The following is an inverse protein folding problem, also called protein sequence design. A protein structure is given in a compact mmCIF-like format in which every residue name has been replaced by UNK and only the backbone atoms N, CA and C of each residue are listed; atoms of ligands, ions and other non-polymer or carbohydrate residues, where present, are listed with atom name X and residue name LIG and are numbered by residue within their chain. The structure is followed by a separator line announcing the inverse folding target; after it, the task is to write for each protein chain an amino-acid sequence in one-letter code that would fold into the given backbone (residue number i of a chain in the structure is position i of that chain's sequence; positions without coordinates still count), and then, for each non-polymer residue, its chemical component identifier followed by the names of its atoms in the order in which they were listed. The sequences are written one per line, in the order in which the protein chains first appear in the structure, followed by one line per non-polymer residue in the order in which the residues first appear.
data_IF_925963713359
#
_entry.id   IF_925963713359
#
_cell.length_a   1.000
_cell.length_b   1.000
_cell.length_c   1.000
_cell.angle_alpha   90.00
_cell.angle_beta   90.00
_cell.angle_gamma   90.00
#
_symmetry.space_group_name_H-M   'P 1'
#
loop_
_entity.id
_entity.type
_entity.pdbx_description
1 polymer ?
#
# COMPACT_ATOMS: atom_id res chain seq x y z
N UNK A 1 25.94 -15.88 5.96
CA UNK A 1 26.46 -14.46 5.49
C UNK A 1 24.87 -13.19 5.73
N UNK A 2 25.13 -12.44 6.46
CA UNK A 2 23.97 -11.40 6.44
C UNK A 2 24.18 -10.78 5.45
N UNK A 3 23.53 -11.07 4.12
CA UNK A 3 23.17 -9.66 3.32
C UNK A 3 23.05 -8.47 3.35
N UNK A 4 23.60 -7.51 3.89
CA UNK A 4 23.68 -6.74 3.86
C UNK A 4 23.14 -5.76 2.63
N UNK A 5 22.02 -5.27 2.75
CA UNK A 5 21.16 -4.60 1.15
C UNK A 5 22.22 -3.55 0.76
N UNK A 6 23.05 -3.61 -0.31
CA UNK A 6 23.55 -2.35 -1.05
C UNK A 6 22.52 -1.06 -0.72
N UNK A 7 23.55 -0.03 -0.06
CA UNK A 7 23.27 1.45 0.02
C UNK A 7 22.92 1.31 1.67
N UNK A 8 23.23 0.58 2.65
CA UNK A 8 22.41 0.37 4.40
C UNK A 8 23.37 1.80 4.84
N UNK A 9 24.88 1.90 3.96
CA UNK A 9 25.91 3.24 4.67
C UNK A 9 25.32 4.55 4.25
N UNK A 10 24.34 4.62 3.30
CA UNK A 10 24.09 5.98 3.38
C UNK A 10 22.12 6.41 3.71
N UNK A 11 21.61 5.06 4.06
CA UNK A 11 20.32 5.25 4.62
C UNK A 11 19.82 6.32 4.35
N UNK A 12 20.53 6.95 5.87
CA UNK A 12 20.04 8.35 6.40
C UNK A 12 20.26 9.54 5.76
N UNK A 13 21.43 9.59 4.98
CA UNK A 13 21.20 10.87 4.01
C UNK A 13 20.52 10.68 2.44
N UNK A 14 20.04 9.41 2.60
CA UNK A 14 18.91 8.97 1.51
C UNK A 14 17.70 9.38 2.11
N UNK A 15 17.76 9.10 3.35
CA UNK A 15 16.04 9.26 4.07
C UNK A 15 15.72 10.80 4.05
N UNK A 16 17.02 11.98 4.89
CA UNK A 16 16.92 12.50 4.50
C UNK A 16 16.73 14.01 3.64
N UNK A 17 17.07 13.39 2.39
CA UNK A 17 17.09 13.78 1.02
C UNK A 17 16.12 13.49 0.20
N UNK A 18 15.30 12.39 0.70
CA UNK A 18 13.51 11.96 0.50
C UNK A 18 12.82 12.89 1.12
N UNK A 19 12.91 13.18 2.17
CA UNK A 19 12.22 13.84 3.11
C UNK A 19 12.36 15.50 2.41
N UNK A 20 13.82 15.84 2.47
CA UNK A 20 13.78 17.26 2.07
C UNK A 20 12.57 17.60 0.88
N UNK A 21 12.86 16.55 -0.56
CA UNK A 21 12.41 16.58 -1.64
C UNK A 21 10.36 16.67 -1.32
N UNK A 22 10.45 15.91 -0.93
CA UNK A 22 9.15 15.68 -0.22
C UNK A 22 8.33 16.78 0.72
N UNK A 23 9.11 17.79 1.08
CA UNK A 23 8.43 18.89 1.71
C UNK A 23 8.27 20.12 0.88
N UNK A 24 8.69 20.08 -0.68
CA UNK A 24 8.30 20.87 -1.45
C UNK A 24 6.94 20.22 -2.62
N UNK A 25 6.91 19.14 -1.81
CA UNK A 25 5.34 18.77 -2.86
C UNK A 25 4.33 19.87 -2.31
N UNK A 26 3.33 20.51 -2.82
CA UNK A 26 1.66 20.69 -2.60
C UNK A 26 1.67 20.30 -1.20
N UNK A 27 1.36 21.28 -0.10
CA UNK A 27 0.77 20.37 1.33
C UNK A 27 -0.81 20.26 0.93
N UNK A 28 -1.48 20.55 -0.04
CA UNK A 28 -2.91 20.10 -0.32
C UNK A 28 -2.99 18.60 -1.13
N UNK A 29 -1.56 18.46 -1.37
CA UNK A 29 -1.12 17.00 -1.75
C UNK A 29 -1.18 15.61 -0.73
N UNK A 30 -1.76 15.13 -0.50
CA UNK A 30 -1.28 14.01 0.78
C UNK A 30 -0.64 13.28 0.51
N UNK A 31 0.67 12.97 1.18
CA UNK A 31 1.69 11.80 0.93
C UNK A 31 1.16 10.58 1.30
N UNK A 32 1.07 9.52 1.08
CA UNK A 32 0.66 8.34 1.55
C UNK A 32 2.09 7.05 1.29
N UNK A 33 2.48 6.86 1.85
CA UNK A 33 4.11 5.90 2.38
C UNK A 33 3.60 4.17 2.01
N UNK A 34 3.97 3.69 1.28
CA UNK A 34 3.85 1.33 1.29
C UNK A 34 5.41 1.71 1.62
N UNK A 35 5.72 0.50 2.50
CA UNK A 35 6.73 -0.17 2.88
C UNK A 35 7.15 -1.12 1.82
N UNK A 36 8.45 -1.07 1.02
CA UNK A 36 9.55 -2.56 0.20
C UNK A 36 10.15 -2.79 0.67
N UNK A 37 10.91 -3.89 0.16
CA UNK A 37 11.92 -4.79 0.71
C UNK A 37 13.05 -4.41 0.72
N UNK A 38 13.29 -2.58 0.37
CA UNK A 38 14.37 -2.13 0.66
C UNK A 38 14.49 -0.93 1.95
N UNK A 39 12.83 -1.10 2.26
CA UNK A 39 12.74 -0.21 3.68
C UNK A 39 12.81 -1.33 4.88
N UNK A 40 12.05 -2.36 4.31
CA UNK A 40 11.78 -3.12 5.95
C UNK A 40 12.85 -4.63 5.54
N UNK A 41 13.35 -4.89 4.57
CA UNK A 41 14.03 -6.10 4.24
C UNK A 41 13.37 -7.66 3.58
N UNK A 42 13.90 -8.30 2.69
CA UNK A 42 12.92 -9.30 1.94
C UNK A 42 12.42 -9.94 3.15
N UNK A 43 13.44 -10.32 4.60
CA UNK A 43 12.29 -10.98 5.51
C UNK A 43 12.50 -10.13 6.55
N UNK A 44 11.46 -9.04 6.76
CA UNK A 44 11.27 -8.03 7.84
C UNK A 44 11.39 -8.49 9.37
N UNK A 45 11.65 -7.83 10.43
CA UNK A 45 12.20 -8.29 11.39
C UNK A 45 11.32 -7.04 12.47
N UNK A 46 10.71 -7.22 13.61
CA UNK A 46 10.24 -6.22 14.51
C UNK A 46 10.92 -5.07 14.78
N UNK A 47 12.42 -5.03 14.34
CA UNK A 47 13.34 -3.76 14.53
C UNK A 47 13.21 -2.83 13.02
N UNK A 48 13.34 -3.83 12.04
CA UNK A 48 13.44 -3.10 10.86
C UNK A 48 11.68 -2.51 10.29
N UNK A 49 11.02 -3.54 10.56
CA UNK A 49 9.64 -2.75 10.54
C UNK A 49 9.22 -1.42 11.64
N UNK A 50 9.60 -1.21 13.11
CA UNK A 50 9.66 -0.46 13.78
C UNK A 50 10.17 0.91 13.34
N UNK A 51 11.72 0.53 12.57
CA UNK A 51 12.28 1.95 11.84
C UNK A 51 11.47 2.65 10.67
N UNK A 52 10.83 1.39 10.23
CA UNK A 52 9.96 2.14 9.10
C UNK A 52 8.90 2.82 9.44
N UNK A 53 8.27 2.53 10.80
CA UNK A 53 7.17 3.80 11.26
C UNK A 53 7.58 4.79 12.18
N UNK A 54 8.59 4.89 12.66
CA UNK A 54 9.22 5.95 13.14
C UNK A 54 9.69 7.13 12.17
N UNK A 55 9.86 6.31 10.62
CA UNK A 55 10.59 7.47 9.31
C UNK A 55 9.19 7.60 8.97
N UNK A 56 8.50 6.97 8.62
CA UNK A 56 7.33 7.27 7.79
C UNK A 56 6.07 6.77 8.07
N UNK A 57 5.67 6.54 9.01
CA UNK A 57 4.46 6.44 9.68
C UNK A 57 4.27 4.65 9.47
N UNK A 58 3.00 4.98 9.94
CA UNK A 58 2.46 3.06 9.92
C UNK A 58 2.74 2.17 8.65
N UNK A 59 2.93 1.25 8.65
CA UNK A 59 3.78 0.39 7.40
C UNK A 59 2.55 -0.84 6.84
N UNK A 60 0.63 -0.74 7.79
CA UNK A 60 -0.23 -0.73 7.06
C UNK A 60 -1.56 0.08 7.96
N UNK A 61 -2.30 0.55 6.60
CA UNK A 61 -3.22 1.01 7.59
C UNK A 61 -4.57 1.15 6.51
N UNK A 62 -5.61 2.02 6.81
CA UNK A 62 -6.49 2.51 5.91
C UNK A 62 -7.22 3.89 5.80
N UNK A 63 -7.47 4.55 5.02
CA UNK A 63 -7.93 5.51 4.62
C UNK A 63 -9.37 5.79 3.46
N UNK A 64 -10.22 6.82 4.06
CA UNK A 64 -11.38 7.06 3.07
C UNK A 64 -11.18 8.43 2.31
N UNK A 65 -11.76 8.72 1.01
CA UNK A 65 -12.21 9.28 0.22
C UNK A 65 -12.53 9.36 -0.41
N UNK A 66 -13.36 10.55 -0.73
CA UNK A 66 -14.79 10.44 -1.84
C UNK A 66 -15.51 8.86 -1.48
N UNK A 67 -15.81 8.09 -0.42
CA UNK A 67 -16.11 7.14 -0.41
C UNK A 67 -15.62 5.60 -0.69
N UNK A 68 -15.03 6.26 -1.28
CA UNK A 68 -14.11 4.88 -1.88
C UNK A 68 -12.88 4.47 -0.51
N UNK A 69 -12.51 3.62 -0.32
CA UNK A 69 -11.67 2.70 0.95
C UNK A 69 -10.21 2.74 0.03
N UNK A 70 -9.26 2.98 0.97
CA UNK A 70 -7.78 2.60 0.58
C UNK A 70 -7.09 1.82 1.49
N UNK A 71 -6.77 0.96 1.16
CA UNK A 71 -5.94 -0.46 2.21
C UNK A 71 -4.79 0.05 1.75
N UNK A 72 -3.19 0.40 2.23
CA UNK A 72 -1.73 0.40 2.30
C UNK A 72 -1.48 -1.00 3.38
N UNK A 73 -1.15 -1.76 2.59
CA UNK A 73 -0.27 -3.30 3.04
C UNK A 73 1.20 -3.20 3.04
N UNK A 74 2.00 -3.42 4.30
CA UNK A 74 2.80 -4.44 4.28
C UNK A 74 3.23 -5.74 3.33
N UNK A 75 3.55 -5.67 2.24
CA UNK A 75 3.65 -6.83 1.71
C UNK A 75 5.08 -8.04 1.33
N UNK A 76 5.61 -7.19 2.59
CA UNK A 76 6.21 -7.89 3.08
C UNK A 76 6.38 -9.22 3.95
N UNK A 77 5.51 -9.17 4.97
CA UNK A 77 4.66 -10.18 5.34
C UNK A 77 4.07 -11.36 4.29
N UNK A 78 3.58 -10.92 3.64
CA UNK A 78 2.99 -12.08 2.79
C UNK A 78 4.43 -12.48 1.56
N UNK A 79 5.40 -11.85 1.94
CA UNK A 79 6.54 -12.75 1.15
C UNK A 79 7.08 -13.50 2.15
N UNK A 80 7.99 -13.46 3.29
CA UNK A 80 8.24 -13.57 4.61
C UNK A 80 8.37 -13.13 5.34
N UNK A 81 7.71 -13.42 6.40
CA UNK A 81 7.57 -13.13 7.68
C UNK A 81 7.64 -13.42 9.15
N UNK A 82 8.64 -14.94 8.32
CA UNK A 82 9.30 -15.75 9.45
C UNK A 82 9.99 -15.49 10.69
N UNK A 83 10.51 -14.11 10.80
CA UNK A 83 11.12 -13.11 11.48
C UNK A 83 10.51 -12.49 12.68
N UNK A 84 8.89 -12.18 11.94
CA UNK A 84 8.17 -10.93 12.84
C UNK A 84 6.69 -11.72 12.85
N UNK A 85 6.20 -13.04 12.98
CA UNK A 85 4.62 -13.74 12.58
C UNK A 85 3.64 -13.15 13.37
N UNK A 86 4.38 -12.38 14.63
CA UNK A 86 3.11 -12.02 15.55
C UNK A 86 2.64 -10.33 14.87
N UNK A 87 3.60 -9.64 13.91
CA UNK A 87 3.33 -8.46 12.86
C UNK A 87 2.72 -9.16 11.95
N UNK A 88 3.01 -9.78 11.36
CA UNK A 88 2.03 -10.28 9.85
C UNK A 88 0.26 -10.94 10.71
N UNK A 89 0.44 -11.62 11.61
CA UNK A 89 -1.03 -11.80 12.44
C UNK A 89 -1.46 -10.86 12.76
N UNK A 90 -1.14 -9.70 13.31
CA UNK A 90 -1.61 -8.23 13.19
C UNK A 90 -2.45 -7.71 12.08
N UNK A 91 -1.60 -7.76 11.09
CA UNK A 91 -1.88 -7.34 9.70
C UNK A 91 -3.19 -8.22 9.13
N UNK A 92 -2.87 -9.00 9.28
CA UNK A 92 -3.94 -10.45 8.36
C UNK A 92 -5.24 -10.03 9.38
N UNK A 93 -5.32 -9.98 10.63
CA UNK A 93 -6.45 -9.74 11.23
C UNK A 93 -7.07 -8.51 10.81
N UNK A 94 -6.50 -7.34 11.05
CA UNK A 94 -6.65 -6.28 10.66
C UNK A 94 -7.23 -5.93 9.35
N UNK A 95 -6.38 -6.75 8.34
CA UNK A 95 -6.87 -6.76 6.79
C UNK A 95 -8.71 -7.43 7.28
N UNK A 96 -8.70 -8.41 7.53
CA UNK A 96 -9.95 -9.19 7.65
C UNK A 96 -11.02 -8.21 8.32
N UNK A 97 -10.78 -7.01 8.89
CA UNK A 97 -11.66 -6.26 9.59
C UNK A 97 -12.13 -5.49 8.87
N UNK A 98 -11.43 -5.08 7.94
CA UNK A 98 -11.64 -4.16 7.13
C UNK A 98 -12.28 -4.46 5.86
N UNK A 99 -11.86 -5.57 5.61
CA UNK A 99 -12.41 -6.22 4.32
C UNK A 99 -14.14 -6.52 4.67
N UNK A 100 -14.28 -7.20 5.91
CA UNK A 100 -15.57 -6.95 6.50
C UNK A 100 -16.91 -5.73 6.51
N UNK A 101 -16.10 -4.84 7.18
CA UNK A 101 -16.38 -3.55 7.30
C UNK A 101 -16.50 -2.76 5.73
N UNK A 102 -15.63 -2.90 4.70
CA UNK A 102 -16.04 -2.81 3.41
C UNK A 102 -17.15 -2.92 2.60
N UNK A 103 -17.74 -4.17 3.07
CA UNK A 103 -19.02 -4.70 2.58
C UNK A 103 -19.92 -4.86 3.54
N UNK A 104 -19.99 -3.77 4.42
CA UNK A 104 -21.23 -3.54 5.15
C UNK A 104 -21.67 -2.45 4.94
N UNK A 105 -20.54 -0.97 4.34
CA UNK A 105 -20.50 0.58 4.55
C UNK A 105 -20.83 0.70 2.90
N UNK A 106 -21.32 -0.45 2.05
CA UNK A 106 -21.81 -0.47 0.30
C UNK A 106 -20.63 0.91 0.17
N UNK A 107 -19.20 0.37 0.30
CA UNK A 107 -18.05 1.11 -0.07
C UNK A 107 -18.27 1.09 -1.80
N UNK A 108 -18.34 2.30 -2.12
CA UNK A 108 -18.48 2.22 -4.16
C UNK A 108 -16.90 1.44 -4.80
N UNK A 109 -15.77 1.78 -4.37
CA UNK A 109 -14.94 1.29 -4.78
C UNK A 109 -13.63 0.90 -3.47
N UNK A 110 -12.97 -0.54 -3.47
CA UNK A 110 -11.77 -0.47 -2.38
C UNK A 110 -10.55 -1.04 -3.38
N UNK A 111 -10.11 0.11 -2.65
CA UNK A 111 -8.34 -0.42 -3.27
C UNK A 111 -7.27 -0.77 -2.58
N UNK A 112 -6.31 -1.33 -2.88
CA UNK A 112 -5.03 -1.39 -2.43
C UNK A 112 -4.07 -1.01 -2.87
N UNK A 113 -3.06 -0.48 -2.21
CA UNK A 113 -1.33 -0.21 -2.44
C UNK A 113 -0.59 -1.21 -1.67
N UNK A 114 0.54 -1.72 -2.41
CA UNK A 114 1.04 -2.88 -1.98
C UNK A 114 2.84 -2.26 -2.31
N UNK A 115 3.67 -3.31 -2.10
CA UNK A 115 5.20 -3.31 -2.79
C UNK A 115 4.50 -4.60 -3.70
N UNK A 116 4.50 -5.36 -3.13
CA UNK A 116 5.04 -6.40 -4.20
C UNK A 116 4.00 -7.34 -4.99
N UNK A 117 4.02 -7.36 -6.32
CA UNK A 117 2.43 -7.66 -7.17
C UNK A 117 1.78 -9.04 -6.68
N UNK A 118 1.21 -8.86 -6.82
CA UNK A 118 0.20 -10.43 -6.56
C UNK A 118 0.47 -10.99 -8.19
N UNK A 119 0.53 -10.58 -9.14
CA UNK A 119 1.44 -11.32 -10.32
C UNK A 119 1.74 -9.93 -11.07
N UNK A 120 2.45 -10.78 -11.92
CA UNK A 120 2.75 -9.29 -13.22
C UNK A 120 2.04 -9.54 -14.56
N UNK A 121 1.57 -10.65 -14.91
CA UNK A 121 0.60 -11.05 -16.26
C UNK A 121 -0.90 -11.42 -15.90
N UNK A 122 -0.21 -12.66 -14.96
CA UNK A 122 -1.63 -13.88 -14.69
C UNK A 122 -1.56 -14.20 -13.42
N UNK A 123 -2.61 -14.65 -13.12
CA UNK A 123 -2.32 -15.31 -11.52
C UNK A 123 -1.91 -16.73 -11.73
N UNK A 124 -1.85 -17.75 -12.57
CA UNK A 124 -1.27 -19.16 -12.51
C UNK A 124 0.04 -18.78 -13.42
N UNK A 125 0.41 -17.70 -13.20
CA UNK A 125 2.45 -17.39 -13.80
C UNK A 125 3.39 -18.18 -12.56
N UNK A 126 4.39 -18.39 -13.41
CA UNK A 126 5.43 -19.06 -12.17
C UNK A 126 5.86 -18.06 -10.98
N UNK A 127 6.17 -18.53 -10.03
CA UNK A 127 6.98 -17.68 -9.17
C UNK A 127 8.01 -17.62 -9.50
N UNK A 128 8.61 -16.09 -8.66
CA UNK A 128 9.72 -15.20 -9.20
C UNK A 128 9.80 -13.90 -8.28
N UNK A 129 11.52 -13.69 -8.31
CA UNK A 129 11.37 -13.00 -7.31
C UNK A 129 10.58 -11.72 -7.24
N UNK A 130 9.73 -11.45 -8.44
CA UNK A 130 8.98 -10.11 -8.45
C UNK A 130 7.55 -10.10 -8.29
N UNK A 131 7.17 -11.51 -8.00
CA UNK A 131 5.89 -11.28 -7.49
C UNK A 131 5.74 -12.07 -5.98
N UNK A 132 4.50 -12.61 -5.74
CA UNK A 132 4.15 -13.24 -4.23
C UNK A 132 3.92 -14.96 -4.71
N UNK A 133 4.21 -15.95 -3.93
CA UNK A 133 4.19 -16.90 -4.76
C UNK A 133 2.51 -17.63 -5.14
N UNK A 134 2.38 -18.44 -5.41
CA UNK A 134 1.32 -18.79 -6.16
C UNK A 134 0.11 -18.98 -5.40
N UNK A 135 0.70 -19.91 -4.27
CA UNK A 135 -0.48 -20.07 -3.08
C UNK A 135 -1.03 -18.78 -2.29
N UNK A 136 0.55 -18.23 -2.21
CA UNK A 136 -0.07 -16.93 -1.63
C UNK A 136 -1.07 -15.80 -2.28
N UNK A 137 -0.32 -15.34 -3.54
CA UNK A 137 -1.26 -14.39 -4.50
C UNK A 137 -2.36 -15.05 -4.84
N UNK A 138 -3.11 -16.26 -4.68
CA UNK A 138 -3.84 -17.08 -4.97
C UNK A 138 -5.21 -16.83 -3.59
N UNK A 139 -4.31 -17.04 -2.32
CA UNK A 139 -5.45 -16.79 -1.21
C UNK A 139 -5.53 -15.05 -1.20
N UNK A 140 -4.63 -14.01 -1.63
CA UNK A 140 -4.99 -13.31 -1.11
C UNK A 140 -6.01 -12.44 -2.42
N UNK A 141 -5.49 -12.83 -3.63
CA UNK A 141 -6.80 -12.44 -4.78
C UNK A 141 -8.10 -12.69 -4.55
N UNK A 142 -8.31 -13.93 -3.65
CA UNK A 142 -9.68 -14.79 -3.66
C UNK A 142 -10.25 -13.68 -2.52
N UNK A 143 -9.30 -13.35 -1.74
CA UNK A 143 -9.67 -12.84 -0.74
C UNK A 143 -10.11 -11.31 -0.77
N UNK A 144 -9.48 -10.73 -1.58
CA UNK A 144 -10.06 -9.56 -2.17
C UNK A 144 -11.11 -9.61 -3.04
N UNK A 145 -11.30 -10.77 -4.13
CA UNK A 145 -12.73 -10.60 -4.79
C UNK A 145 -13.59 -10.89 -4.05
N UNK A 146 -13.50 -11.81 -3.15
CA UNK A 146 -14.66 -11.78 -2.36
C UNK A 146 -15.10 -10.82 -1.37
N UNK A 147 -14.50 -10.04 -0.45
CA UNK A 147 -14.57 -8.86 0.44
C UNK A 147 -15.95 -8.24 -0.49
N UNK A 148 -17.13 -8.35 0.49
CA UNK A 148 -18.03 -7.70 -0.13
C UNK A 148 -19.62 -8.48 -0.60
N UNK A 149 -19.13 -9.70 -0.47
CA UNK A 149 -20.15 -10.84 -0.99
C UNK A 149 -20.71 -11.78 -0.04
N UNK A 150 -19.40 -11.79 1.49
CA UNK A 150 -19.76 -12.33 2.37
C UNK A 150 -20.57 -11.19 3.61
N UNK A 151 -21.63 -11.55 3.24
CA UNK A 151 -22.87 -10.66 4.40
C UNK A 151 -22.61 -11.39 6.03
N UNK A 152 -21.32 -11.34 6.25
CA UNK A 152 -21.45 -11.93 7.64
C UNK A 152 -21.93 -11.07 9.08
N UNK A 153 -22.99 -11.86 9.22
CA UNK A 153 -23.99 -11.53 10.24
C UNK A 153 -23.59 -11.62 11.83
N UNK A 154 -22.67 -10.71 12.14
CA UNK A 154 -21.94 -10.33 13.67
C UNK A 154 -20.88 -9.03 13.67
N UNK A 155 -21.69 -8.02 14.02
CA UNK A 155 -21.10 -7.11 14.09
C UNK A 155 -20.80 -6.80 15.55
N UNK A 156 -19.25 -6.76 15.62
CA UNK A 156 -18.29 -5.87 16.56
C UNK A 156 -18.27 -4.24 16.19
N UNK A 157 -18.81 -3.12 17.27
CA UNK A 157 -18.85 -2.02 16.80
C UNK A 157 -16.95 -1.25 16.88
N UNK A 158 -17.38 -0.82 15.63
CA UNK A 158 -15.69 -0.03 15.81
C UNK A 158 -16.44 1.11 15.35
N UNK A 159 -15.98 2.28 16.47
CA UNK A 159 -16.18 3.71 16.10
C UNK A 159 -14.83 4.26 14.80
N UNK A 160 -15.67 4.37 13.67
CA UNK A 160 -14.31 5.00 12.73
C UNK A 160 -14.78 6.52 13.03
N UNK A 161 -13.78 7.38 13.06
CA UNK A 161 -13.52 8.31 13.31
C UNK A 161 -13.42 9.17 11.74
N UNK A 162 -14.81 9.98 11.35
CA UNK A 162 -14.85 10.91 10.12
C UNK A 162 -13.86 11.97 9.93
N UNK A 163 -13.42 12.07 9.04
CA UNK A 163 -12.27 13.11 8.56
C UNK A 163 -13.69 13.49 7.32
N UNK A 164 -14.49 14.52 7.71
CA UNK A 164 -15.50 15.27 6.36
C UNK A 164 -14.98 15.86 5.55
N UNK A 165 -14.65 15.53 4.39
CA UNK A 165 -15.29 16.40 2.97
C UNK A 165 -13.60 16.75 2.41
N UNK A 166 -13.85 15.99 1.43
CA UNK A 166 -13.10 16.56 -0.08
C UNK A 166 -14.22 15.53 -0.94
N UNK A 167 -14.80 16.65 -1.89
CA UNK A 167 -15.80 15.66 -2.95
C UNK A 167 -15.29 14.78 -4.22
N UNK A 168 -13.81 15.10 -4.75
CA UNK A 168 -12.62 14.06 -5.59
C UNK A 168 -11.43 14.72 -5.15
N UNK A 169 -10.69 13.26 -5.54
CA UNK A 169 -9.28 13.81 -5.23
C UNK A 169 -8.65 12.88 -5.78
N UNK A 170 -7.71 14.16 -6.61
CA UNK A 170 -6.66 13.58 -6.81
C UNK A 170 -5.87 13.21 -6.63
N UNK A 171 -5.64 11.81 -6.43
CA UNK A 171 -4.41 10.64 -6.16
C UNK A 171 -3.35 10.82 -7.01
N UNK A 172 -2.65 11.88 -6.33
CA UNK A 172 -0.75 10.94 -7.43
C UNK A 172 -0.21 10.65 -6.33
N UNK A 173 -0.56 9.03 -6.60
CA UNK A 173 -0.02 8.01 -5.75
C UNK A 173 1.89 7.81 -5.47
N UNK A 174 2.05 8.87 -4.98
CA UNK A 174 3.77 8.54 -4.79
C UNK A 174 4.11 7.68 -4.63
N UNK A 175 3.87 5.79 -4.61
CA UNK A 175 4.58 4.93 -3.85
C UNK A 175 5.59 5.09 -4.45
N UNK A 176 6.54 5.39 -2.47
CA UNK A 176 7.88 4.95 -1.97
C UNK A 176 8.08 3.71 -2.65
N UNK A 177 7.49 2.65 -2.93
CA UNK A 177 8.18 1.69 -3.72
C UNK A 177 8.56 1.82 -5.18
N UNK A 178 8.09 2.85 -5.39
CA UNK A 178 8.95 3.21 -7.23
C UNK A 178 9.95 3.85 -7.02
N UNK A 179 10.26 4.51 -5.66
CA UNK A 179 11.74 5.53 -5.44
C UNK A 179 12.66 4.54 -5.51
N UNK A 180 12.52 3.12 -5.13
CA UNK A 180 13.41 2.47 -5.29
C UNK A 180 14.77 2.05 -6.48
N UNK A 181 15.67 2.28 -6.17
CA UNK A 181 16.89 2.84 -7.17
C UNK A 181 17.41 3.94 -7.65
N UNK A 182 16.49 5.65 -7.01
CA UNK A 182 16.96 6.75 -7.07
C UNK A 182 18.44 7.08 -5.81
N UNK A 183 18.80 5.29 -5.30
CA UNK A 183 19.39 5.31 -4.02
C UNK A 183 20.36 4.50 -3.90
N UNK A 184 20.68 3.70 -4.99
CA UNK A 184 21.18 2.70 -4.88
C UNK A 184 21.83 2.03 -6.37
N UNK A 185 22.90 2.39 -7.24
CA UNK A 185 23.84 2.15 -8.10
C UNK A 185 24.13 3.43 -8.78
N UNK A 186 25.60 3.85 -8.41
CA UNK A 186 26.64 4.43 -9.24
C UNK A 186 27.67 4.01 -8.89
N UNK A 187 28.69 2.57 -8.63
CA UNK A 187 29.77 1.96 -8.21
C UNK A 187 29.80 0.97 -9.44
N UNK A 188 29.19 0.79 -10.51
CA UNK A 188 29.32 0.30 -11.83
C UNK A 188 29.93 1.00 -12.92
N UNK A 189 30.46 2.43 -13.02
CA UNK A 189 31.69 2.97 -13.80
C UNK A 189 32.83 2.99 -13.18
N UNK A 190 33.91 2.14 -13.82
CA UNK A 190 34.79 2.27 -13.48
C UNK A 190 35.36 3.07 -13.59
N UNK A 191 37.37 3.14 -13.12
CA UNK A 191 37.90 4.49 -12.58
C UNK A 191 38.33 5.30 -13.57
N UNK A 192 37.71 6.36 -13.91
CA UNK A 192 38.85 7.33 -14.43
C UNK A 192 39.73 8.37 -13.12
N UNK A 193 41.01 7.73 -13.86
CA UNK A 193 42.14 8.79 -12.67
C UNK A 193 42.08 10.32 -12.72
N UNK A 194 42.07 10.88 -11.25
CA UNK A 194 42.69 12.00 -11.30
C UNK A 194 43.57 12.06 -9.46
N UNK A 195 44.56 12.48 -9.42
CA UNK A 195 45.51 12.49 -8.21
C UNK A 195 45.26 13.78 -7.35
N UNK A 196 45.52 12.80 -6.38
CA UNK A 196 44.75 13.73 -4.61
C UNK A 196 45.88 14.62 -4.42
N UNK A 197 45.30 15.53 -3.64
CA UNK A 197 46.43 16.94 -2.61
C UNK A 197 44.87 17.37 -1.23
N UNK A 198 45.72 17.85 -0.14
CA UNK A 198 45.39 17.19 0.57
C UNK A 198 44.48 18.04 1.85
N UNK A 199 43.81 17.31 2.57
CA UNK A 199 43.40 17.27 3.88
C UNK A 199 43.50 18.71 4.98
N UNK A 200 42.74 19.30 5.53
CA UNK A 200 42.45 19.72 7.02
C UNK A 200 41.20 19.21 7.84
N UNK A 201 41.73 19.40 9.18
CA UNK A 201 40.77 18.55 10.17
C UNK A 201 40.29 19.67 10.96
N UNK A 202 39.38 19.49 11.42
CA UNK A 202 39.04 20.07 13.37
C UNK A 202 37.47 20.60 12.70
N UNK A 203 36.87 20.98 14.03
CA UNK A 203 36.45 20.38 15.27
C UNK A 203 35.13 20.85 15.89
N UNK A 204 34.21 20.25 17.06
CA UNK A 204 33.40 21.18 18.06
C UNK A 204 32.47 20.50 17.55
N UNK A 205 31.67 19.86 19.04
CA UNK A 205 31.37 20.31 20.42
C UNK A 205 29.84 20.69 20.48
N UNK A 206 29.14 20.45 21.07
CA UNK A 206 27.73 20.74 22.17
C UNK A 206 26.66 20.51 21.15
N UNK A 207 25.73 20.24 22.19
CA UNK A 207 24.70 19.97 23.86
C UNK A 207 23.86 19.77 24.03
N UNK A 208 23.05 18.58 24.58
CA UNK A 208 21.97 18.48 25.84
C UNK A 208 20.81 19.20 25.04
N UNK A 209 19.41 18.04 25.36
CA UNK A 209 19.06 18.45 26.59
C UNK A 209 17.83 17.18 26.17
N UNK A 210 17.63 16.76 27.55
CA UNK A 210 16.69 15.62 27.79
C UNK A 210 14.85 15.78 28.26
N UNK A 211 13.98 15.69 27.63
CA UNK A 211 12.77 16.05 28.55
C UNK A 211 12.21 14.01 28.38
N UNK A 212 11.34 14.23 29.55
CA UNK A 212 10.43 12.58 30.28
C UNK A 212 9.14 13.14 30.02
N UNK A 213 8.59 11.74 29.72
CA UNK A 213 7.06 11.94 29.46
C UNK A 213 6.11 11.63 31.15
N UNK A 214 4.98 12.13 31.07
CA UNK A 214 4.39 10.25 30.77
C UNK A 214 3.05 9.86 30.49
N UNK A 215 2.82 8.26 30.77
CA UNK A 215 1.70 8.12 30.45
C UNK A 215 0.63 7.77 30.86
N UNK A 216 -0.54 6.81 29.92
CA UNK A 216 -1.35 6.28 30.94
C UNK A 216 -2.83 6.46 30.09
N UNK A 217 -3.49 5.30 30.18
CA UNK A 217 -5.21 6.02 29.59
C UNK A 217 -5.81 4.22 30.57
N UNK A 218 -6.40 4.45 31.32
CA UNK A 218 -7.56 2.94 31.86
C UNK A 218 -8.18 2.67 31.12
N UNK A 219 -8.66 1.19 30.80
CA UNK A 219 -9.39 0.40 30.50
C UNK A 219 -10.64 0.29 31.76
N UNK A 220 -11.71 0.72 30.85
CA UNK A 220 -13.15 0.15 31.77
C UNK A 220 -14.24 -0.89 30.95
N UNK A 221 -14.60 -2.02 31.95
CA UNK A 221 -15.51 -3.04 31.79
C UNK A 221 -17.10 -2.46 31.80
N UNK A 222 -17.63 -3.50 30.66
CA UNK A 222 -18.67 -3.08 31.21
C UNK A 222 -19.64 -4.83 30.50
N UNK A 223 -20.00 -5.97 31.27
CA UNK A 223 -20.75 -7.17 31.06
C UNK A 223 -22.21 -7.00 31.42
N UNK A 224 -22.92 -7.78 30.20
CA UNK A 224 -24.21 -7.97 30.28
C UNK A 224 -24.55 -8.81 29.81
N UNK A 225 -25.34 -9.80 30.36
CA UNK A 225 -26.33 -10.97 30.14
C UNK A 225 -26.78 -11.17 28.46
N UNK A 226 -26.92 -12.21 28.21
CA UNK A 226 -27.52 -13.11 27.49
C UNK A 226 -29.07 -13.35 28.14
N UNK A 227 -30.31 -13.15 27.36
CA UNK A 227 -31.52 -14.27 27.78
C UNK A 227 -31.83 -14.51 26.11
N UNK A 228 -31.88 -15.57 26.23
CA UNK A 228 -32.78 -16.39 25.30
C UNK A 228 -33.83 -16.58 25.65
N UNK A 229 -34.80 -16.38 24.09
CA UNK A 229 -36.20 -17.18 23.82
C UNK A 229 -36.62 -17.36 22.64
N UNK A 230 -36.49 -18.50 21.83
CA UNK A 230 -37.71 -18.41 21.13
C UNK A 230 -38.50 -19.39 21.09
N UNK A 231 -40.06 -19.25 20.85
CA UNK A 231 -40.94 -20.04 20.16
C UNK A 231 -41.79 -20.08 19.06
N UNK A 232 -41.06 -21.35 18.86
CA UNK A 232 -42.15 -21.89 17.54
C UNK A 232 -42.49 -21.47 15.87
N UNK A 233 -42.41 -21.87 14.67
CA UNK A 233 -43.02 -21.53 13.95
C UNK A 233 -42.60 -22.05 12.47
N UNK A 234 -43.11 -24.04 11.89
CA UNK A 234 -42.83 -24.38 11.29
C UNK A 234 -43.81 -23.75 9.73
N UNK A 235 -43.22 -23.41 8.94
CA UNK A 235 -43.56 -23.09 7.23
C UNK A 235 -42.83 -24.22 6.60
N UNK A 236 -43.36 -24.52 5.46
CA UNK A 236 -42.81 -25.58 4.62
C UNK A 236 -41.94 -24.87 3.49
N UNK A 237 -40.79 -25.90 2.95
CA UNK A 237 -40.01 -25.57 2.29
C UNK A 237 -40.15 -24.79 0.73
N UNK A 238 -40.04 -24.20 0.70
CA UNK A 238 -40.07 -23.73 -1.05
C UNK A 238 -38.74 -24.16 -1.79
N UNK A 239 -38.76 -24.52 -3.10
CA UNK A 239 -37.55 -24.97 -3.39
C UNK A 239 -36.77 -24.10 -3.85
N UNK A 240 -35.40 -23.62 -3.62
CA UNK A 240 -34.50 -22.76 -3.63
C UNK A 240 -34.41 -22.65 -5.44
N UNK A 241 -35.73 -21.43 -5.75
CA UNK A 241 -34.92 -20.84 -7.24
C UNK A 241 -33.54 -20.64 -7.32
N UNK A 242 -32.80 -20.78 -7.87
CA UNK A 242 -31.59 -20.57 -8.65
C UNK A 242 -32.08 -19.42 -8.79
N UNK A 243 -31.44 -18.21 -7.38
CA UNK A 243 -31.00 -16.90 -7.71
C UNK A 243 -29.07 -16.89 -8.38
N UNK A 244 -29.41 -16.64 -9.77
CA UNK A 244 -27.99 -16.25 -9.49
C UNK A 244 -27.65 -14.82 -8.91
N UNK A 245 -27.20 -15.49 -7.70
CA UNK A 245 -26.46 -14.24 -7.26
C UNK A 245 -25.57 -12.90 -7.80
N UNK A 246 -25.75 -12.03 -8.95
CA UNK A 246 -24.98 -11.14 -9.04
C UNK A 246 -24.46 -10.25 -7.90
N UNK A 247 -22.93 -11.02 -7.49
CA UNK A 247 -22.66 -10.81 -6.34
C UNK A 247 -22.28 -9.01 -6.48
N UNK A 248 -22.70 -8.14 -6.63
CA UNK A 248 -22.23 -7.02 -7.04
C UNK A 248 -21.56 -6.23 -6.01
N UNK A 249 -20.99 -6.79 -5.00
CA UNK A 249 -20.21 -6.47 -3.39
C UNK A 249 -18.99 -5.71 -4.02
N UNK A 250 -18.69 -4.65 -2.92
CA UNK A 250 -17.74 -3.80 -3.37
C UNK A 250 -15.80 -4.19 -3.41
N UNK A 251 -16.35 -5.46 -3.49
CA UNK A 251 -14.86 -6.03 -3.57
C UNK A 251 -13.71 -5.21 -4.32
N UNK A 252 -12.28 -5.66 -3.90
CA UNK A 252 -11.31 -4.48 -3.98
C UNK A 252 -11.19 -4.86 -5.43
N UNK A 253 -10.87 -3.57 -6.01
CA UNK A 253 -11.43 -3.20 -7.99
C UNK A 253 -9.61 -3.42 -8.38
N UNK A 254 -8.82 -2.59 -7.58
CA UNK A 254 -7.50 -2.64 -7.85
C UNK A 254 -6.42 -2.69 -6.75
N UNK A 255 -5.48 -3.49 -7.01
CA UNK A 255 -4.04 -3.33 -6.35
C UNK A 255 -2.74 -2.67 -7.37
N UNK A 256 -2.33 -1.82 -6.74
CA UNK A 256 -1.00 -1.10 -7.49
C UNK A 256 -0.39 -1.77 -6.44
N UNK A 257 1.01 -1.83 -7.23
CA UNK A 257 2.17 -2.21 -7.09
C UNK A 257 3.33 -1.90 -7.87
N UNK A 258 4.62 -1.73 -7.01
CA UNK A 258 5.62 -1.64 -7.56
C UNK A 258 6.97 -2.80 -7.57
N UNK A 259 8.17 -3.00 -7.15
CA UNK A 259 8.44 -3.95 -6.69
C UNK A 259 9.88 -4.38 -8.15
N UNK A 260 8.61 -4.41 -9.49
CA UNK A 260 9.14 -5.17 -10.80
C UNK A 260 10.04 -4.15 -11.33
N UNK A 261 10.18 -2.47 -11.47
CA UNK A 261 10.62 -2.04 -11.63
C UNK A 261 10.53 -1.97 -13.20
N UNK A 262 9.10 -2.39 -13.96
CA UNK A 262 8.23 -2.31 -15.32
C UNK A 262 7.36 -2.21 -15.43
N UNK A 263 6.69 -1.36 -15.83
CA UNK A 263 5.05 -1.58 -16.28
C UNK A 263 4.56 -3.01 -16.77
N UNK A 264 4.02 -3.53 -15.32
CA UNK A 264 3.09 -4.59 -15.75
C UNK A 264 1.63 -4.96 -15.27
N UNK A 265 0.94 -6.18 -15.18
CA UNK A 265 -0.14 -5.91 -14.61
C UNK A 265 -1.20 -6.98 -15.40
N UNK A 266 -2.49 -7.26 -14.85
CA UNK A 266 -3.21 -8.15 -15.36
C UNK A 266 -4.77 -8.17 -14.59
N UNK A 267 -5.96 -8.77 -15.01
CA UNK A 267 -7.23 -8.68 -14.64
C UNK A 267 -7.00 -10.73 -13.91
N UNK A 268 -7.60 -10.58 -12.38
CA UNK A 268 -7.65 -11.48 -12.07
C UNK A 268 -9.50 -11.64 -11.89
N UNK A 269 -10.49 -12.26 -12.32
CA UNK A 269 -11.97 -12.30 -12.50
C UNK A 269 -12.08 -10.55 -12.46
N UNK A 270 -12.48 -9.99 -11.35
CA UNK A 270 -12.88 -8.17 -11.55
C UNK A 270 -11.70 -7.74 -10.57
N UNK A 271 -10.79 -8.01 -10.56
CA UNK A 271 -9.66 -7.36 -9.91
C UNK A 271 -8.65 -6.77 -10.61
N UNK A 272 -7.84 -5.45 -11.13
CA UNK A 272 -7.25 -5.22 -11.77
C UNK A 272 -5.59 -5.38 -11.05
N UNK A 273 -4.95 -5.88 -11.48
CA UNK A 273 -3.25 -5.95 -10.88
C UNK A 273 -3.21 -5.25 -11.41
N UNK A 274 -2.05 -3.98 -10.92
CA UNK A 274 -1.29 -2.90 -11.85
C UNK A 274 0.33 -2.64 -11.21
N UNK A 275 1.29 -2.65 -11.81
CA UNK A 275 2.73 -2.84 -11.58
C UNK A 275 3.00 -1.31 -11.93
N UNK A 276 3.46 -0.54 -10.90
CA UNK A 276 4.52 0.90 -11.83
C UNK A 276 5.48 0.52 -11.94
N UNK A 277 6.28 0.86 -13.26
CA UNK A 277 7.74 0.95 -13.22
C UNK A 277 8.56 1.99 -12.07
N UNK A 278 9.69 1.59 -11.74
CA UNK A 278 10.41 2.70 -10.83
C UNK A 278 10.59 4.06 -11.47
N UNK A 279 11.11 4.92 -10.46
CA UNK A 279 11.42 6.32 -10.95
C UNK A 279 13.19 6.67 -10.95
N UNK A 280 13.49 5.49 -10.35
CA UNK A 280 15.37 5.67 -10.08
C UNK A 280 15.91 4.09 -11.10
N UNK A 281 15.71 3.41 -10.89
CA UNK A 281 16.02 2.27 -11.90
C UNK A 281 14.87 1.66 -12.56
N UNK A 282 14.29 1.82 -13.66
CA UNK A 282 13.42 1.07 -14.60
C UNK A 282 14.18 -0.10 -15.15
N UNK A 283 13.81 -0.96 -15.56
CA UNK A 283 14.15 -2.31 -16.20
C UNK A 283 13.75 -2.19 -17.17
N UNK A 284 14.69 -2.73 -18.37
CA UNK A 284 13.64 -2.75 -19.99
C UNK A 284 14.15 -1.41 -20.33
N UNK A 285 12.57 -1.12 -20.69
CA UNK A 285 12.53 0.01 -22.26
C UNK A 285 11.69 1.23 -21.60
N UNK A 286 11.11 1.07 -19.92
CA UNK A 286 10.65 2.22 -19.66
C UNK A 286 11.43 3.00 -19.21
N UNK A 287 10.47 4.20 -19.54
CA UNK A 287 11.28 5.61 -18.73
C UNK A 287 10.83 5.74 -17.31
N UNK A 288 11.61 6.51 -16.64
CA UNK A 288 11.10 7.22 -15.24
C UNK A 288 10.09 7.67 -15.71
N UNK A 289 9.03 7.52 -14.41
CA UNK A 289 7.89 8.35 -14.45
C UNK A 289 7.19 7.90 -13.41
N UNK A 290 5.81 8.12 -13.51
CA UNK A 290 4.72 8.15 -12.16
C UNK A 290 3.74 7.59 -12.95
N UNK A 291 2.81 6.97 -11.89
CA UNK A 291 1.30 6.62 -12.47
C UNK A 291 0.11 7.79 -11.56
N UNK A 292 -0.44 7.97 -12.75
CA UNK A 292 -1.85 8.64 -12.44
C UNK A 292 -2.44 8.11 -11.97
N UNK A 293 -3.42 8.13 -11.21
CA UNK A 293 -4.49 7.11 -11.40
C UNK A 293 -5.85 8.53 -10.65
N UNK A 294 -6.77 7.99 -11.49
CA UNK A 294 -8.38 8.96 -11.39
C UNK A 294 -9.24 7.92 -10.83
N UNK A 295 -9.90 8.46 -9.49
CA UNK A 295 -11.15 7.52 -9.10
C UNK A 295 -12.19 8.13 -8.49
N UNK A 296 -12.95 8.05 -9.49
CA UNK A 296 -14.58 8.58 -9.72
C UNK A 296 -15.85 7.69 -8.84
N UNK A 297 -16.58 7.94 -8.73
CA UNK A 297 -17.83 6.90 -8.58
C UNK A 297 -18.39 5.84 -8.73
N UNK A 298 -17.61 5.90 -10.28
CA UNK A 298 -18.20 5.09 -10.96
C UNK A 298 -16.67 3.89 -11.62
N UNK A 299 -16.02 4.25 -12.07
CA UNK A 299 -14.43 4.07 -12.36
C UNK A 299 -13.26 4.19 -11.79
N UNK A 300 -12.02 3.28 -12.17
CA UNK A 300 -10.95 3.82 -11.81
C UNK A 300 -10.22 3.57 -13.10
N UNK A 301 -9.27 5.09 -13.46
CA UNK A 301 -8.65 4.99 -14.92
C UNK A 301 -6.99 5.19 -14.28
N UNK A 302 -6.43 4.63 -14.88
CA UNK A 302 -4.95 4.94 -14.29
C UNK A 302 -3.92 4.95 -16.01
N UNK A 303 -3.03 5.46 -15.57
CA UNK A 303 -1.75 5.54 -16.91
C UNK A 303 -0.02 5.94 -16.39
N UNK A 304 0.59 5.59 -17.06
CA UNK A 304 1.84 5.71 -16.46
C UNK A 304 2.27 6.55 -17.55
N UNK A 305 2.96 7.76 -17.04
CA UNK A 305 3.63 8.60 -18.03
C UNK A 305 5.20 8.51 -17.00
N UNK A 306 5.90 9.22 -18.22
CA UNK A 306 7.21 9.60 -18.08
C UNK A 306 6.97 10.87 -17.38
N UNK A 307 8.27 11.27 -17.01
CA UNK A 307 8.32 12.41 -16.31
C UNK A 307 8.47 14.08 -17.42
N UNK A 308 8.84 13.37 -18.79
CA UNK A 308 9.00 14.18 -19.70
C UNK A 308 7.62 14.40 -20.03
N UNK A 309 6.97 13.64 -20.78
CA UNK A 309 5.11 13.69 -21.48
C UNK A 309 4.76 14.70 -19.96
N UNK A 310 4.99 14.09 -18.83
CA UNK A 310 4.30 15.25 -17.82
C UNK A 310 4.29 17.04 -18.00
N UNK A 311 5.56 16.69 -18.10
CA UNK A 311 6.41 18.45 -17.89
C UNK A 311 6.29 19.17 -19.34
N UNK A 312 6.33 18.16 -20.71
CA UNK A 312 5.83 18.73 -21.93
C UNK A 312 4.14 18.91 -21.76
N UNK A 313 3.62 18.11 -22.09
CA UNK A 313 2.45 17.62 -22.07
C UNK A 313 1.12 17.66 -20.81
N UNK A 314 1.96 17.58 -19.69
CA UNK A 314 0.50 17.69 -18.70
C UNK A 314 -0.16 16.10 -18.70
N UNK A 315 -1.24 15.89 -17.97
CA UNK A 315 -2.21 15.11 -17.26
C UNK A 315 -2.94 15.28 -18.65
N UNK A 316 -3.37 14.12 -19.81
CA UNK A 316 -4.32 13.99 -20.64
C UNK A 316 -5.87 14.86 -20.35
N UNK A 317 -5.95 15.43 -20.98
CA UNK A 317 -7.69 16.10 -21.19
C UNK A 317 -8.58 15.43 -20.51
N UNK A 318 -8.84 13.90 -20.64
CA UNK A 318 -9.66 13.21 -20.55
C UNK A 318 -9.82 12.63 -19.24
N UNK A 319 -8.47 12.58 -18.68
CA UNK A 319 -8.44 12.39 -17.51
C UNK A 319 -8.84 13.57 -16.34
N UNK A 320 -8.51 14.66 -16.95
CA UNK A 320 -8.91 15.86 -16.25
C UNK A 320 -10.17 16.13 -16.91
N UNK A 321 -10.62 15.72 -17.31
CA UNK A 321 -12.30 16.04 -17.69
C UNK A 321 -12.98 15.32 -16.60
N UNK A 322 -12.55 13.99 -15.82
CA UNK A 322 -13.11 12.65 -14.78
C UNK A 322 -12.86 13.72 -13.97
N UNK A 323 -11.82 14.08 -13.32
CA UNK A 323 -11.07 15.19 -12.18
C UNK A 323 -12.27 16.30 -12.34
N UNK A 324 -13.38 16.99 -13.36
CA UNK A 324 -13.86 18.15 -13.39
C UNK A 324 -15.59 17.67 -13.05
N UNK A 325 -15.92 16.32 -13.32
CA UNK A 325 -17.47 15.99 -12.75
C UNK A 325 -17.52 15.83 -11.55
N UNK A 326 -18.40 16.94 -11.28
CA UNK A 326 -19.06 17.02 -9.66
C UNK A 326 -20.19 16.13 -9.04
#
# INVERSE_FOLDING_TARGET
MTLTLSGTAWRKEQTEDLQRVLREVDRDIPLVFVSGNHDVGNIPTTETVMEFCRTWGDDYFSFWVGGVLFLVLNSQFFYDASKCPALKQAQDQWLEQQLHAAGQQRCRHAIVFQHIPLFLQRIDEDDDYFNLTKSVRKEMADKFTRAGTDVCVNVYSAKALFAKGFPSVTFIGFMKSCFCNVIGDFTQRGPKRHRPGPSKAQEGQGGIDRFHGPSRLRTQSCSFSICSKDPFGTHPAVPPAAFELHSSGPGIKAVFSGHYHRNAGGVYQNLDMVVSSAIGCQLGEDTHGLRVVVVTAEEIVHRYYSLDELSEKGIDNDLMDLLKEK
#
